data_IF_160211271308
#
_entry.id   IF_160211271308
#
_cell.length_a   1.000
_cell.length_b   1.000
_cell.length_c   1.000
_cell.angle_alpha   90.00
_cell.angle_beta   90.00
_cell.angle_gamma   90.00
#
_symmetry.space_group_name_H-M   'P 1'
#
loop_
_entity.id
_entity.type
_entity.pdbx_description
1 polymer ?
#
# COMPACT_ATOMS: atom_id res chain seq x y z
N UNK A 1 -23.55 -74.93 35.32
CA UNK A 1 -22.44 -74.80 36.51
C UNK A 1 -21.41 -75.08 36.49
N UNK A 2 -20.86 -74.10 36.31
CA UNK A 2 -19.26 -74.59 36.27
C UNK A 2 -18.47 -73.91 36.84
N UNK A 3 -17.92 -74.29 38.18
CA UNK A 3 -16.99 -73.80 39.03
C UNK A 3 -15.67 -74.99 39.50
N UNK A 4 -14.82 -74.39 38.65
CA UNK A 4 -13.66 -74.45 39.43
C UNK A 4 -11.91 -74.39 39.04
N UNK A 5 -11.57 -73.13 39.40
CA UNK A 5 -9.90 -72.96 38.80
C UNK A 5 -8.74 -73.46 39.47
N UNK A 6 -7.16 -72.71 39.90
CA UNK A 6 -6.62 -72.17 38.44
C UNK A 6 -5.25 -72.61 38.24
N UNK A 7 -4.03 -72.47 38.38
CA UNK A 7 -2.90 -71.75 37.96
C UNK A 7 -1.74 -72.98 37.39
N UNK A 8 -0.76 -72.03 36.52
CA UNK A 8 0.85 -71.78 36.11
C UNK A 8 0.76 -70.82 35.26
N UNK A 9 1.46 -70.04 35.03
CA UNK A 9 2.42 -69.52 35.39
C UNK A 9 3.41 -69.17 34.44
N UNK A 10 4.29 -68.03 33.63
CA UNK A 10 4.70 -67.39 32.56
C UNK A 10 5.56 -68.14 32.37
N UNK A 11 6.28 -68.40 30.88
CA UNK A 11 7.63 -68.67 30.28
C UNK A 11 7.49 -67.37 29.65
N UNK A 12 8.71 -66.86 29.66
CA UNK A 12 9.58 -65.79 29.00
C UNK A 12 9.77 -66.10 27.65
N UNK A 13 9.64 -65.65 26.59
CA UNK A 13 10.16 -65.94 25.25
C UNK A 13 10.65 -64.38 24.84
N UNK A 14 12.31 -64.44 24.94
CA UNK A 14 13.03 -63.58 24.24
C UNK A 14 13.42 -63.30 23.42
N UNK A 15 12.90 -61.86 22.45
CA UNK A 15 12.92 -61.61 21.19
C UNK A 15 14.70 -61.44 20.97
N UNK A 16 14.72 -62.21 19.41
CA UNK A 16 16.07 -61.69 19.01
C UNK A 16 16.83 -59.98 19.17
N UNK A 17 18.14 -60.01 19.34
CA UNK A 17 18.51 -58.53 19.02
C UNK A 17 18.69 -58.54 17.53
N UNK A 18 18.20 -57.07 17.40
CA UNK A 18 18.04 -56.78 16.03
C UNK A 18 19.38 -56.01 15.43
N UNK A 19 19.98 -57.00 14.59
CA UNK A 19 21.64 -56.65 14.20
C UNK A 19 21.03 -55.39 13.12
N UNK A 20 21.17 -53.77 14.00
CA UNK A 20 21.69 -52.87 12.53
C UNK A 20 22.68 -53.26 11.83
N UNK A 21 22.85 -53.22 10.52
CA UNK A 21 23.58 -52.51 9.50
C UNK A 21 23.67 -51.51 9.13
N UNK A 22 24.98 -50.50 9.58
CA UNK A 22 24.89 -49.41 9.57
C UNK A 22 25.34 -49.19 7.85
N UNK A 23 24.37 -49.51 6.58
CA UNK A 23 25.11 -48.84 5.33
C UNK A 23 25.23 -47.15 5.38
N UNK A 24 26.21 -46.67 5.11
CA UNK A 24 26.30 -45.54 5.19
C UNK A 24 26.01 -44.96 3.42
N UNK A 25 24.94 -45.03 3.30
CA UNK A 25 24.51 -44.22 2.19
C UNK A 25 25.08 -42.30 2.52
N UNK A 26 25.93 -41.84 1.67
CA UNK A 26 26.13 -40.52 1.84
C UNK A 26 25.34 -39.36 1.27
N UNK A 27 24.98 -38.72 1.98
CA UNK A 27 23.80 -37.64 1.79
C UNK A 27 25.02 -36.53 1.64
N UNK A 28 23.89 -35.76 0.18
CA UNK A 28 24.78 -35.11 -0.63
C UNK A 28 25.21 -34.01 0.09
N UNK A 29 26.60 -33.27 0.45
CA UNK A 29 27.35 -32.31 1.19
C UNK A 29 26.19 -31.04 0.89
N UNK A 30 25.57 -30.93 1.73
CA UNK A 30 24.89 -29.39 1.96
C UNK A 30 26.07 -28.64 2.06
N UNK A 31 26.94 -27.90 1.59
CA UNK A 31 27.71 -27.03 1.43
C UNK A 31 26.94 -26.07 2.28
N UNK A 32 26.95 -26.05 4.09
CA UNK A 32 26.59 -24.78 4.63
C UNK A 32 27.37 -23.43 3.83
N UNK A 33 26.42 -22.20 3.76
CA UNK A 33 27.12 -21.29 2.49
C UNK A 33 27.17 -20.79 4.32
N UNK A 34 28.76 -19.90 4.80
CA UNK A 34 29.33 -19.57 6.05
C UNK A 34 28.05 -17.81 5.76
N UNK A 35 27.27 -18.54 7.11
CA UNK A 35 26.73 -17.21 7.36
C UNK A 35 27.46 -16.58 7.94
N UNK A 36 28.26 -15.54 7.32
CA UNK A 36 28.64 -14.63 7.55
C UNK A 36 27.43 -13.49 8.56
N UNK A 37 26.83 -13.99 9.37
CA UNK A 37 26.35 -13.05 10.42
C UNK A 37 26.91 -11.76 10.84
N UNK A 38 27.28 -11.12 10.09
CA UNK A 38 27.87 -9.32 10.54
C UNK A 38 26.86 -9.33 11.62
N UNK A 39 27.18 -8.87 12.75
CA UNK A 39 26.14 -8.42 13.67
C UNK A 39 25.41 -7.32 13.54
N UNK A 40 23.66 -7.96 13.19
CA UNK A 40 23.23 -6.79 13.23
C UNK A 40 23.33 -6.01 14.32
N UNK A 41 23.72 -4.23 13.39
CA UNK A 41 23.48 -3.34 14.39
C UNK A 41 22.62 -2.60 14.97
N UNK A 42 22.46 -2.26 16.10
CA UNK A 42 21.05 -1.69 16.96
C UNK A 42 21.04 -0.56 16.73
N UNK A 43 20.06 -0.21 15.67
CA UNK A 43 19.98 0.99 14.98
C UNK A 43 18.83 1.76 16.66
N UNK A 44 18.83 2.73 17.05
CA UNK A 44 17.78 3.52 18.47
C UNK A 44 16.58 4.28 17.55
N UNK A 45 16.01 3.81 16.88
CA UNK A 45 15.23 4.76 16.04
C UNK A 45 14.40 5.76 16.96
N UNK A 46 14.01 5.30 17.89
CA UNK A 46 12.73 5.93 19.07
C UNK A 46 14.26 7.43 19.66
N UNK A 47 15.49 6.89 19.73
CA UNK A 47 16.58 8.39 20.62
C UNK A 47 16.70 9.08 19.29
N UNK A 48 15.79 9.39 18.23
CA UNK A 48 15.86 10.03 16.94
C UNK A 48 14.64 10.82 16.47
N UNK A 49 13.39 9.95 16.96
CA UNK A 49 12.36 10.46 16.84
C UNK A 49 11.93 10.26 15.31
N UNK A 50 12.37 8.60 14.99
CA UNK A 50 12.21 8.21 13.41
C UNK A 50 11.40 7.09 13.23
N UNK A 51 10.10 7.56 12.69
CA UNK A 51 8.83 6.93 12.59
C UNK A 51 8.23 6.88 10.82
N UNK A 52 8.22 5.83 10.47
CA UNK A 52 7.54 5.81 9.30
C UNK A 52 5.84 6.03 9.28
N UNK A 53 5.35 6.80 9.03
CA UNK A 53 3.78 7.04 8.86
C UNK A 53 2.91 7.62 7.25
N UNK A 54 4.06 6.96 6.18
CA UNK A 54 3.34 7.22 5.28
C UNK A 54 3.44 8.61 4.57
N UNK A 55 3.16 9.54 5.45
CA UNK A 55 3.15 10.98 4.73
C UNK A 55 3.99 11.47 3.53
N UNK A 56 5.67 11.57 4.50
CA UNK A 56 6.57 11.62 3.98
C UNK A 56 8.09 10.71 3.54
N UNK A 57 7.70 9.66 3.00
CA UNK A 57 8.52 8.37 3.12
C UNK A 57 9.64 8.35 2.27
N UNK A 58 10.15 10.04 1.38
CA UNK A 58 11.01 10.33 1.34
C UNK A 58 12.62 10.44 1.98
N UNK A 59 11.52 11.57 3.41
CA UNK A 59 12.27 12.20 4.08
C UNK A 59 12.90 11.11 4.92
N UNK A 60 11.78 10.11 5.67
CA UNK A 60 12.21 9.13 6.27
C UNK A 60 13.18 8.10 5.54
N UNK A 61 13.44 7.70 4.34
CA UNK A 61 14.39 7.04 4.17
C UNK A 61 15.80 7.60 4.13
N UNK A 62 15.74 9.11 3.60
CA UNK A 62 16.61 9.65 3.88
C UNK A 62 17.25 9.79 5.28
N UNK A 63 16.42 10.21 6.51
CA UNK A 63 16.71 9.93 7.79
C UNK A 63 17.33 9.20 8.43
N UNK A 64 16.09 7.50 7.98
CA UNK A 64 16.56 6.40 8.54
C UNK A 64 19.02 6.08 7.71
N UNK A 65 19.20 6.58 6.73
CA UNK A 65 20.27 6.22 6.08
C UNK A 65 21.44 7.01 7.00
N UNK A 66 21.17 8.59 7.27
CA UNK A 66 21.93 9.55 7.91
C UNK A 66 22.09 9.10 9.72
N UNK A 67 20.79 8.01 10.46
CA UNK A 67 20.77 7.40 11.39
C UNK A 67 21.85 6.49 11.47
N UNK A 68 21.48 5.61 10.17
CA UNK A 68 22.55 4.32 10.11
C UNK A 68 23.74 4.81 10.04
N UNK A 69 24.30 5.66 9.20
CA UNK A 69 25.34 5.92 9.32
C UNK A 69 26.38 6.44 10.57
N UNK A 70 25.71 6.97 11.30
CA UNK A 70 25.42 8.26 12.93
C UNK A 70 26.19 6.45 13.52
N UNK A 71 25.37 5.63 13.56
CA UNK A 71 25.42 3.96 14.36
C UNK A 71 26.14 3.23 13.71
N UNK A 72 26.52 3.42 12.60
CA UNK A 72 28.23 2.45 11.99
C UNK A 72 26.85 1.26 11.12
N UNK A 73 25.74 1.06 10.95
CA UNK A 73 24.54 0.06 10.67
C UNK A 73 24.89 0.27 8.89
N UNK A 74 24.84 -0.97 8.32
CA UNK A 74 24.81 -1.06 6.87
C UNK A 74 23.34 -1.14 6.55
N UNK A 75 23.55 -0.91 5.23
CA UNK A 75 21.99 -0.85 4.31
C UNK A 75 21.18 -2.41 4.47
N UNK A 76 21.51 -3.32 4.66
CA UNK A 76 20.73 -4.95 5.15
C UNK A 76 20.29 -4.32 6.63
N UNK A 77 21.05 -4.19 7.59
CA UNK A 77 20.26 -3.51 9.25
C UNK A 77 19.16 -2.61 8.73
N UNK A 78 19.26 -1.86 7.99
CA UNK A 78 18.33 -0.92 7.97
C UNK A 78 16.67 -1.58 7.17
N UNK A 79 17.07 -2.25 5.63
CA UNK A 79 15.69 -3.18 5.53
C UNK A 79 15.32 -4.13 5.86
N UNK A 80 15.98 -4.42 7.63
CA UNK A 80 15.40 -5.57 7.95
C UNK A 80 14.68 -4.73 9.34
N UNK A 81 15.32 -3.50 10.02
CA UNK A 81 14.36 -3.03 10.88
C UNK A 81 13.58 -1.73 10.62
N UNK A 82 13.55 -1.52 9.39
CA UNK A 82 12.00 -0.78 9.10
C UNK A 82 10.62 -0.78 9.71
N UNK A 83 10.70 -2.16 9.60
CA UNK A 83 8.98 -2.86 10.19
C UNK A 83 8.94 -2.30 11.59
N UNK A 84 9.71 -2.11 12.32
CA UNK A 84 9.89 -1.64 13.84
C UNK A 84 9.72 -0.48 14.04
N UNK A 85 9.94 0.59 13.36
CA UNK A 85 9.77 2.01 12.71
C UNK A 85 9.03 2.63 12.45
N UNK A 86 7.54 1.68 12.56
CA UNK A 86 6.19 2.19 12.35
C UNK A 86 5.60 2.55 13.13
N UNK A 87 4.34 3.22 12.97
CA UNK A 87 3.40 4.17 14.21
C UNK A 87 2.38 2.43 14.17
N UNK A 88 2.05 1.87 13.54
CA UNK A 88 1.12 0.71 13.42
C UNK A 88 1.54 -0.49 12.93
N UNK A 89 0.67 -1.77 13.38
CA UNK A 89 1.36 -2.85 12.61
C UNK A 89 0.33 -3.31 10.77
N UNK A 90 0.00 -2.74 10.62
CA UNK A 90 -0.62 -1.97 9.67
C UNK A 90 0.13 -1.63 8.35
N UNK A 91 1.00 -0.69 8.76
CA UNK A 91 2.10 -0.42 7.96
C UNK A 91 3.52 -1.34 8.08
N UNK A 92 3.36 -2.00 9.36
CA UNK A 92 4.63 -2.88 9.28
C UNK A 92 4.43 -4.08 8.34
N UNK A 93 3.05 -4.59 8.12
CA UNK A 93 2.69 -5.69 7.43
C UNK A 93 2.46 -5.31 5.78
N UNK A 94 2.57 -3.85 5.39
CA UNK A 94 2.32 -3.63 3.99
C UNK A 94 4.17 -3.20 3.46
N UNK A 95 4.82 -3.21 4.61
CA UNK A 95 6.58 -3.20 4.14
C UNK A 95 6.98 -4.77 4.29
N UNK A 96 6.46 -5.58 4.96
CA UNK A 96 6.63 -6.75 4.98
C UNK A 96 6.49 -7.84 3.32
N UNK A 97 5.12 -7.25 2.90
CA UNK A 97 4.70 -7.29 1.38
C UNK A 97 5.68 -7.17 0.52
N UNK A 98 6.72 -6.19 0.50
CA UNK A 98 7.23 -5.50 -0.35
C UNK A 98 8.82 -6.50 -1.06
N UNK A 99 8.91 -6.69 -2.40
CA UNK A 99 9.79 -7.51 -2.52
C UNK A 99 11.11 -7.09 -1.86
N UNK A 100 11.62 -5.94 -1.78
CA UNK A 100 13.38 -5.47 -1.44
C UNK A 100 13.30 -5.55 0.26
N UNK A 101 11.66 -5.85 1.15
CA UNK A 101 11.82 -6.19 2.36
C UNK A 101 12.36 -7.64 2.73
N UNK A 102 11.79 -8.76 2.06
CA UNK A 102 12.21 -9.79 2.01
C UNK A 102 13.72 -10.38 1.61
N UNK A 103 14.18 -9.60 0.68
CA UNK A 103 15.49 -9.92 0.03
C UNK A 103 16.82 -8.88 1.40
N UNK A 104 16.36 -8.08 2.36
CA UNK A 104 16.88 -7.16 2.96
C UNK A 104 17.71 -6.47 1.78
N UNK A 105 17.27 -6.11 0.44
CA UNK A 105 17.94 -5.19 -0.17
C UNK A 105 17.18 -3.65 0.47
N UNK A 106 18.51 -2.63 0.51
CA UNK A 106 17.35 -1.47 1.14
C UNK A 106 17.48 -0.37 -0.04
N UNK A 107 18.12 -0.54 -1.00
CA UNK A 107 18.03 -0.03 -2.48
C UNK A 107 16.66 -0.42 -3.24
N UNK A 108 16.94 -1.65 -3.24
CA UNK A 108 15.24 -2.53 -3.61
C UNK A 108 13.91 -1.71 -3.11
N UNK A 109 14.10 -2.06 -1.75
CA UNK A 109 13.36 -1.49 -0.67
C UNK A 109 13.13 0.07 -1.13
N UNK A 110 13.64 1.11 -1.01
CA UNK A 110 13.63 2.74 -1.53
C UNK A 110 12.87 2.46 -2.65
N UNK A 111 13.13 1.61 -3.93
CA UNK A 111 12.53 1.96 -5.44
C UNK A 111 10.81 1.17 -4.93
N UNK A 112 10.79 -0.11 -4.14
CA UNK A 112 9.94 -0.38 -3.92
C UNK A 112 8.64 0.30 -3.26
N UNK A 113 8.79 1.31 -2.43
CA UNK A 113 8.48 1.90 -1.09
C UNK A 113 8.33 3.33 -2.13
N UNK A 114 9.03 3.72 -2.34
CA UNK A 114 8.80 5.21 -3.25
C UNK A 114 7.81 4.68 -4.38
N UNK A 115 7.32 3.73 -5.07
CA UNK A 115 6.08 3.40 -5.85
C UNK A 115 5.30 2.90 -5.51
N UNK A 116 5.38 2.66 -4.33
CA UNK A 116 4.34 2.14 -3.48
C UNK A 116 3.28 2.90 -2.87
N UNK A 117 3.89 4.20 -2.25
CA UNK A 117 3.46 5.68 -1.76
C UNK A 117 3.51 6.89 -3.00
N UNK A 118 4.59 6.58 -3.39
CA UNK A 118 4.47 7.92 -4.66
C UNK A 118 3.03 7.58 -5.61
N UNK A 119 2.32 6.49 -5.60
CA UNK A 119 0.87 5.99 -6.14
C UNK A 119 0.13 6.32 -5.27
N UNK A 120 0.01 6.98 -4.31
CA UNK A 120 -1.12 7.41 -3.26
C UNK A 120 -0.80 8.26 -2.22
N UNK A 121 -0.07 9.08 -2.36
CA UNK A 121 0.23 10.15 -1.86
C UNK A 121 -0.69 11.50 -1.98
N UNK A 122 -0.73 12.08 -0.67
CA UNK A 122 -2.43 13.41 -1.01
C UNK A 122 -1.66 14.13 -2.37
N UNK A 123 -0.42 14.21 -2.58
CA UNK A 123 -0.11 15.57 -3.34
C UNK A 123 -0.07 14.77 -5.28
N UNK A 124 -0.72 13.13 -5.13
CA UNK A 124 -0.83 12.74 -6.45
C UNK A 124 -1.96 12.70 -6.91
N UNK A 125 -2.96 13.24 -6.24
CA UNK A 125 -4.45 13.61 -6.65
C UNK A 125 -4.31 14.81 -7.56
N UNK A 126 -3.16 15.99 -6.54
CA UNK A 126 -3.04 17.36 -7.51
C UNK A 126 -2.53 17.36 -8.45
N UNK A 127 -1.36 16.12 -8.71
CA UNK A 127 -0.26 16.05 -9.70
C UNK A 127 -1.22 14.69 -11.16
N UNK A 128 -2.01 14.30 -10.49
CA UNK A 128 -3.26 13.32 -11.35
C UNK A 128 -4.17 14.71 -12.48
N UNK A 129 -4.76 15.54 -11.31
CA UNK A 129 -5.39 16.37 -12.28
C UNK A 129 -4.71 17.41 -13.00
N UNK A 130 -3.96 17.89 -12.31
CA UNK A 130 -3.05 18.98 -13.06
C UNK A 130 -2.14 18.53 -14.41
N UNK A 131 -1.77 17.17 -14.62
CA UNK A 131 -1.51 17.07 -15.48
C UNK A 131 -2.54 16.13 -16.81
N UNK A 132 -3.34 15.73 -16.11
CA UNK A 132 -4.76 15.45 -17.06
C UNK A 132 -5.27 16.54 -17.48
N UNK A 133 -4.99 18.32 -16.69
CA UNK A 133 -5.27 19.44 -17.55
C UNK A 133 -3.98 19.60 -18.41
N UNK A 134 -3.27 19.60 -18.17
CA UNK A 134 -2.12 20.26 -18.91
C UNK A 134 -1.79 19.37 -20.39
N UNK A 135 -2.34 18.15 -20.40
CA UNK A 135 -2.89 17.23 -21.57
C UNK A 135 -4.24 17.73 -22.54
N UNK A 136 -4.80 19.10 -21.86
CA UNK A 136 -6.05 19.28 -22.92
C UNK A 136 -7.51 19.23 -22.23
N UNK A 137 -7.55 18.52 -20.95
CA UNK A 137 -8.15 17.72 -20.25
C UNK A 137 -8.60 17.09 -20.58
N UNK A 138 -10.24 16.68 -19.85
CA UNK A 138 -10.49 15.34 -20.14
C UNK A 138 -11.77 15.53 -21.27
N UNK A 139 -12.18 15.04 -22.27
CA UNK A 139 -12.76 15.54 -23.46
C UNK A 139 -14.00 14.20 -23.75
N UNK A 140 -13.26 13.22 -23.21
CA UNK A 140 -14.37 11.65 -23.72
C UNK A 140 -14.49 11.03 -22.43
N UNK A 141 -15.57 9.84 -22.55
CA UNK A 141 -15.92 9.09 -20.99
C UNK A 141 -14.89 7.69 -21.14
N UNK A 142 -13.71 7.66 -22.33
CA UNK A 142 -12.75 6.75 -22.28
C UNK A 142 -11.72 6.99 -21.34
N UNK A 143 -11.19 8.37 -21.15
CA UNK A 143 -10.30 9.62 -20.43
C UNK A 143 -11.22 9.37 -19.06
N UNK A 144 -12.45 9.89 -18.94
CA UNK A 144 -13.38 9.88 -17.71
C UNK A 144 -13.02 8.75 -17.01
N UNK A 145 -13.85 7.37 -17.62
CA UNK A 145 -13.82 6.88 -16.41
C UNK A 145 -12.28 5.99 -15.71
N UNK A 146 -11.09 5.98 -16.55
CA UNK A 146 -9.90 6.21 -16.43
C UNK A 146 -9.34 6.94 -15.22
N UNK A 147 -9.67 8.42 -15.57
CA UNK A 147 -9.39 9.55 -14.33
C UNK A 147 -9.74 8.98 -13.52
N UNK A 148 -11.39 8.72 -13.15
CA UNK A 148 -12.11 8.92 -12.12
C UNK A 148 -11.56 7.45 -11.03
N UNK A 149 -11.74 6.53 -11.69
CA UNK A 149 -11.16 5.67 -11.54
C UNK A 149 -9.37 5.05 -10.16
N UNK A 150 -8.68 6.09 -11.28
CA UNK A 150 -7.41 6.43 -10.85
C UNK A 150 -7.30 7.51 -9.50
N UNK A 151 -8.18 8.65 -9.89
CA UNK A 151 -8.84 9.49 -8.72
C UNK A 151 -9.47 8.86 -7.12
N UNK A 152 -10.57 8.20 -7.47
CA UNK A 152 -11.38 7.61 -6.15
C UNK A 152 -10.32 5.93 -5.68
N UNK A 153 -9.34 6.11 -6.30
CA UNK A 153 -8.55 4.74 -5.70
C UNK A 153 -7.51 5.18 -4.54
N UNK A 154 -7.04 7.00 -4.87
CA UNK A 154 -6.05 8.16 -4.08
C UNK A 154 -7.09 8.32 -2.82
N UNK A 155 -8.30 8.68 -3.04
CA UNK A 155 -9.12 9.09 -2.27
C UNK A 155 -9.60 7.67 -1.30
N UNK A 156 -10.24 6.68 -1.26
CA UNK A 156 -10.22 5.60 -0.58
C UNK A 156 -8.95 5.33 0.15
N UNK A 157 -7.52 5.58 -0.80
CA UNK A 157 -6.43 5.21 0.29
C UNK A 157 -6.50 6.19 1.17
N UNK A 158 -6.38 7.33 0.80
CA UNK A 158 -6.14 8.90 1.81
C UNK A 158 -7.33 9.02 3.05
N UNK A 159 -8.41 8.30 2.70
CA UNK A 159 -9.35 8.27 3.93
C UNK A 159 -9.09 7.20 4.92
N UNK A 160 -8.99 6.00 4.43
CA UNK A 160 -7.81 4.88 5.16
C UNK A 160 -7.15 5.27 6.45
N UNK A 161 -5.90 5.83 5.90
CA UNK A 161 -4.91 6.30 6.16
C UNK A 161 -4.46 7.57 7.18
N UNK A 162 -6.34 8.12 7.46
CA UNK A 162 -6.52 9.29 7.59
C UNK A 162 -5.70 10.14 6.96
N UNK A 163 -5.09 10.47 6.45
CA UNK A 163 -4.32 11.47 5.88
C UNK A 163 -5.52 12.64 5.20
N UNK A 164 -6.50 12.56 5.24
CA UNK A 164 -7.43 13.54 4.91
C UNK A 164 -9.00 12.77 6.17
N UNK A 165 -9.45 13.85 6.29
CA UNK A 165 -11.02 13.57 6.81
C UNK A 165 -12.02 15.06 6.72
N UNK A 166 -13.06 13.65 6.48
CA UNK A 166 -14.02 14.48 6.16
C UNK A 166 -14.54 14.05 4.69
N UNK A 167 -15.48 14.48 3.84
CA UNK A 167 -15.74 14.47 2.83
C UNK A 167 -14.67 16.23 2.09
N UNK A 168 -13.70 16.53 2.29
CA UNK A 168 -13.30 17.44 1.94
C UNK A 168 -14.02 17.34 0.08
N UNK A 169 -14.03 18.59 -0.13
CA UNK A 169 -15.47 18.29 -1.90
C UNK A 169 -13.87 18.41 -2.82
N UNK A 170 -13.11 16.89 -3.10
CA UNK A 170 -12.38 17.21 -3.89
C UNK A 170 -13.17 17.35 -5.54
N UNK A 171 -14.71 17.51 -5.57
CA UNK A 171 -15.39 17.60 -6.84
C UNK A 171 -14.47 18.86 -7.55
N UNK A 172 -14.33 20.05 -6.98
CA UNK A 172 -13.55 20.97 -7.84
C UNK A 172 -12.55 20.27 -8.63
N UNK A 173 -11.61 19.61 -7.81
CA UNK A 173 -10.08 18.59 -8.29
C UNK A 173 -10.74 18.06 -9.84
N UNK A 174 -12.11 17.26 -9.71
CA UNK A 174 -12.82 16.36 -11.05
C UNK A 174 -12.61 17.35 -11.80
N UNK A 175 -13.38 18.62 -11.29
CA UNK A 175 -13.91 19.30 -12.38
C UNK A 175 -13.42 20.39 -12.99
N UNK A 176 -12.23 20.50 -12.40
CA UNK A 176 -10.89 21.42 -12.74
C UNK A 176 -9.66 20.50 -14.15
N UNK A 177 -10.37 18.89 -13.77
CA UNK A 177 -9.37 17.89 -15.11
C UNK A 177 -10.30 17.74 -16.03
N UNK A 178 -11.31 18.33 -16.54
CA UNK A 178 -11.95 18.74 -17.63
C UNK A 178 -11.64 19.24 -18.53
N UNK A 179 -12.30 19.40 -19.98
CA UNK A 179 -11.35 20.28 -20.89
C UNK A 179 -12.57 21.47 -20.15
N UNK A 180 -11.79 22.92 -20.70
CA UNK A 180 -12.60 24.07 -20.54
C UNK A 180 -14.00 24.21 -21.29
N UNK A 181 -14.10 23.54 -22.17
CA UNK A 181 -15.26 23.57 -22.68
C UNK A 181 -16.31 22.66 -22.01
N UNK A 182 -16.11 21.14 -21.30
CA UNK A 182 -16.83 20.44 -20.78
C UNK A 182 -17.23 21.26 -19.56
N UNK A 183 -15.86 22.03 -18.50
CA UNK A 183 -16.28 22.72 -17.51
C UNK A 183 -17.81 23.63 -17.37
N UNK A 184 -17.32 24.55 -18.85
CA UNK A 184 -18.51 25.71 -19.00
C UNK A 184 -19.55 24.93 -19.08
N UNK A 185 -20.12 23.96 -20.08
CA UNK A 185 -21.06 23.06 -20.00
C UNK A 185 -21.77 22.42 -19.39
N UNK A 186 -20.86 21.67 -18.47
CA UNK A 186 -21.47 21.28 -16.77
C UNK A 186 -21.98 22.45 -15.90
N UNK A 187 -20.80 23.40 -15.71
CA UNK A 187 -21.28 24.71 -15.05
C UNK A 187 -22.47 25.46 -15.16
N UNK A 188 -22.63 25.39 -16.59
CA UNK A 188 -24.45 25.81 -17.14
C UNK A 188 -25.26 24.97 -16.86
N UNK A 189 -25.37 23.85 -16.85
CA UNK A 189 -26.70 23.20 -16.83
C UNK A 189 -26.51 22.68 -15.15
N UNK A 190 -25.68 22.41 -14.19
CA UNK A 190 -25.72 22.85 -12.98
C UNK A 190 -26.48 23.48 -12.36
N UNK A 191 -26.01 25.10 -12.77
CA UNK A 191 -26.91 26.27 -12.07
C UNK A 191 -28.38 25.88 -12.82
N UNK A 192 -28.61 25.76 -13.96
CA UNK A 192 -29.70 26.11 -14.12
C UNK A 192 -30.44 25.34 -13.36
N UNK A 193 -30.30 23.55 -13.45
CA UNK A 193 -31.08 22.80 -12.80
C UNK A 193 -31.12 22.78 -11.21
N UNK A 194 -30.47 24.07 -10.83
CA UNK A 194 -30.66 24.49 -9.39
C UNK A 194 -29.69 23.10 -8.53
N UNK A 195 -29.01 22.53 -9.21
CA UNK A 195 -28.18 21.37 -8.61
C UNK A 195 -26.97 21.73 -7.57
N UNK A 196 -26.21 23.26 -7.83
CA UNK A 196 -25.65 24.31 -7.27
C UNK A 196 -26.23 25.03 -5.77
N UNK A 197 -26.03 25.11 -4.92
CA UNK A 197 -26.79 25.49 -3.75
C UNK A 197 -25.83 27.44 -4.11
N UNK A 198 -26.97 28.21 -3.82
CA UNK A 198 -25.61 29.71 -4.08
C UNK A 198 -25.46 29.78 -2.43
N UNK A 199 -23.94 29.95 -2.09
CA UNK A 199 -23.72 30.66 -0.86
C UNK A 199 -23.92 31.45 -0.54
N UNK A 200 -24.18 32.24 0.56
CA UNK A 200 -24.59 33.38 1.36
C UNK A 200 -23.29 34.40 1.02
N UNK A 201 -22.39 34.17 0.58
CA UNK A 201 -21.30 34.86 0.11
C UNK A 201 -21.20 35.44 -1.50
N UNK A 202 -22.34 34.70 -2.36
CA UNK A 202 -22.73 34.96 -3.38
C UNK A 202 -22.10 34.04 -4.97
N UNK A 203 -20.85 32.97 -3.88
CA UNK A 203 -20.49 32.13 -4.68
C UNK A 203 -21.56 30.56 -4.92
N UNK A 204 -21.42 29.26 -5.43
CA UNK A 204 -21.68 28.67 -5.46
C UNK A 204 -21.07 27.54 -4.31
N UNK A 205 -22.09 26.57 -4.01
CA UNK A 205 -21.57 25.14 -3.28
C UNK A 205 -21.33 24.18 -4.24
N UNK A 206 -20.58 23.11 -4.26
CA UNK A 206 -20.16 22.14 -5.25
C UNK A 206 -21.34 21.03 -4.95
N UNK A 207 -22.17 20.49 -6.02
CA UNK A 207 -23.00 18.87 -5.42
C UNK A 207 -22.35 18.04 -5.14
N UNK A 208 -23.22 17.15 -4.93
CA UNK A 208 -22.41 15.93 -3.76
C UNK A 208 -21.85 15.09 -4.93
N UNK A 209 -20.57 14.60 -4.64
CA UNK A 209 -19.38 13.56 -6.29
C UNK A 209 -20.15 12.87 -6.72
N UNK A 210 -21.69 12.21 -6.24
CA UNK A 210 -22.45 11.29 -7.26
C UNK A 210 -23.76 12.09 -8.05
N UNK A 211 -23.40 13.58 -7.55
CA UNK A 211 -24.55 14.03 -8.54
C UNK A 211 -23.72 14.85 -9.64
N UNK A 212 -22.54 15.08 -9.19
CA UNK A 212 -21.34 15.56 -10.21
C UNK A 212 -21.19 14.44 -11.20
N UNK A 213 -20.59 13.66 -10.98
CA UNK A 213 -20.44 12.36 -12.07
C UNK A 213 -21.53 12.22 -12.83
N UNK A 214 -22.83 12.54 -12.77
CA UNK A 214 -24.10 12.27 -13.62
C UNK A 214 -23.70 13.21 -14.75
N UNK A 215 -23.43 14.72 -14.29
CA UNK A 215 -23.40 15.62 -15.19
C UNK A 215 -22.28 15.96 -16.29
N UNK A 216 -21.12 15.28 -15.49
CA UNK A 216 -19.86 14.94 -16.66
C UNK A 216 -20.19 13.98 -17.58
N UNK A 217 -20.77 12.93 -17.19
CA UNK A 217 -21.32 11.51 -18.00
C UNK A 217 -22.41 11.94 -19.04
N UNK A 218 -22.93 13.36 -18.53
CA UNK A 218 -24.30 13.38 -19.57
C UNK A 218 -23.48 14.52 -20.55
N UNK A 219 -22.59 14.73 -20.05
CA UNK A 219 -22.02 16.41 -21.06
C UNK A 219 -21.24 15.33 -21.60
N UNK A 220 -20.26 14.36 -21.65
CA UNK A 220 -19.41 13.42 -22.29
C UNK A 220 -19.79 12.20 -23.51
N UNK A 221 -21.20 12.21 -22.76
CA UNK A 221 -21.48 11.18 -23.79
C UNK A 221 -22.73 12.34 -24.74
N UNK A 222 -23.02 13.39 -24.44
CA UNK A 222 -23.83 14.11 -25.77
C UNK A 222 -23.17 14.77 -26.89
N UNK A 223 -21.35 14.84 -26.37
CA UNK A 223 -20.74 15.27 -27.44
C UNK A 223 -19.72 13.86 -28.36
N UNK A 224 -20.37 12.96 -27.63
CA UNK A 224 -20.37 12.34 -28.80
C UNK A 224 -21.66 11.85 -30.34
N UNK A 225 -22.28 12.48 -29.63
CA UNK A 225 -23.43 12.37 -30.57
C UNK A 225 -23.13 13.19 -32.08
N UNK A 226 -22.62 14.28 -31.92
CA UNK A 226 -22.60 15.40 -32.18
C UNK A 226 -20.91 15.87 -33.19
N UNK A 227 -20.45 14.89 -33.36
CA UNK A 227 -19.01 14.07 -34.10
C UNK A 227 -19.51 12.86 -35.35
#
# INVERSE_FOLDING_TARGET
>A
MVTSTPYTEKRKITLPRRVTISAQIPTPSHQEIPRNSTPIVKIRAKDYNLWLDGKDVERFMNKAESISEIEGAIQRDIARKIVFWTKDEEMSYHIEGIPGYEIADWDQLKLDMKRRWEKVSPERRYRLSSKTQQEGGIKNMTKYRKFIGEYEAIIIYLKRYQFIQGDISHNQEILASLSTSAQESIYKEMIKDRAMVQALEGGYIMPRLDILKLYIEQDLEAKVLIQ
#
